data_IF_551348358192
#
_entry.id   IF_551348358192
#
_cell.length_a   1.000
_cell.length_b   1.000
_cell.length_c   1.000
_cell.angle_alpha   90.00
_cell.angle_beta   90.00
_cell.angle_gamma   90.00
#
_symmetry.space_group_name_H-M   'P 1'
#
loop_
_entity.id
_entity.type
_entity.pdbx_description
1 polymer ?
#
# COMPACT_ATOMS: atom_id res chain seq x y z
N UNK A 1 -10.90 -16.13 -8.18
CA UNK A 1 -9.55 -14.94 -7.58
C UNK A 1 -9.29 -14.68 -8.61
N UNK A 2 -9.08 -12.94 -8.23
CA UNK A 2 -8.61 -12.09 -9.33
C UNK A 2 -7.15 -12.09 -9.11
N UNK A 3 -6.07 -11.77 -9.81
CA UNK A 3 -4.65 -11.75 -9.43
C UNK A 3 -4.75 -10.80 -9.03
N UNK A 4 -5.12 -9.55 -9.35
CA UNK A 4 -5.00 -7.90 -8.70
C UNK A 4 -4.69 -7.90 -7.02
N UNK A 5 -5.61 -9.33 -6.78
CA UNK A 5 -5.97 -8.91 -5.51
C UNK A 5 -5.33 -10.29 -4.32
N UNK A 6 -4.84 -11.16 -5.01
CA UNK A 6 -4.47 -11.89 -4.41
C UNK A 6 -2.97 -11.80 -3.42
N UNK A 7 -2.71 -12.78 -2.82
CA UNK A 7 -2.18 -12.65 -1.20
C UNK A 7 -0.45 -12.75 -1.75
N UNK A 8 -0.23 -14.10 -2.84
CA UNK A 8 1.19 -14.31 -3.24
C UNK A 8 1.12 -13.86 -4.97
N UNK A 9 2.26 -13.51 -4.80
CA UNK A 9 2.90 -13.23 -6.26
C UNK A 9 4.26 -13.24 -6.62
N UNK A 10 4.44 -13.91 -7.60
CA UNK A 10 6.04 -14.27 -7.95
C UNK A 10 6.02 -13.03 -9.01
N UNK A 11 7.53 -12.37 -8.82
CA UNK A 11 7.78 -11.86 -9.79
C UNK A 11 8.73 -12.21 -10.92
N UNK A 12 8.90 -11.77 -11.85
CA UNK A 12 9.00 -11.99 -13.36
C UNK A 12 10.81 -12.21 -13.22
N UNK A 13 11.18 -13.46 -13.98
CA UNK A 13 12.67 -13.63 -13.53
C UNK A 13 13.30 -12.63 -14.60
N UNK A 14 14.21 -12.17 -14.39
CA UNK A 14 15.39 -11.16 -14.77
C UNK A 14 15.46 -11.92 -16.13
N UNK A 15 15.72 -11.27 -17.40
CA UNK A 15 16.01 -11.83 -18.30
C UNK A 15 17.90 -11.58 -18.54
N UNK A 16 18.58 -12.77 -18.70
CA UNK A 16 19.70 -12.47 -18.81
C UNK A 16 20.59 -12.01 -19.77
N UNK A 17 21.58 -10.84 -19.34
CA UNK A 17 22.10 -9.57 -20.09
C UNK A 17 21.02 -8.34 -20.19
N UNK A 18 19.55 -8.24 -19.59
CA UNK A 18 18.76 -7.03 -19.43
C UNK A 18 18.95 -6.34 -18.02
N UNK A 19 19.55 -5.28 -18.23
CA UNK A 19 19.52 -4.22 -17.27
C UNK A 19 19.21 -2.98 -17.64
N UNK A 20 17.87 -2.68 -16.68
CA UNK A 20 17.02 -2.03 -16.70
C UNK A 20 16.81 -0.74 -15.51
N UNK A 21 17.67 -0.08 -15.30
CA UNK A 21 18.30 0.69 -13.84
C UNK A 21 17.20 1.10 -12.95
N UNK A 22 16.00 1.38 -13.29
CA UNK A 22 14.34 1.95 -13.02
C UNK A 22 14.16 0.32 -12.51
N UNK A 23 13.89 -0.10 -12.89
CA UNK A 23 12.84 -1.71 -12.94
C UNK A 23 13.68 -2.58 -12.19
N UNK A 24 15.36 -2.37 -12.24
CA UNK A 24 16.29 -2.90 -11.37
C UNK A 24 16.00 -2.75 -9.61
N UNK A 25 15.63 -1.33 -9.31
CA UNK A 25 15.62 -0.47 -8.35
C UNK A 25 14.24 -1.37 -7.54
N UNK A 26 13.41 -0.63 -8.65
CA UNK A 26 12.15 -0.94 -8.27
C UNK A 26 12.28 -2.18 -7.53
N UNK A 27 12.71 -3.73 -8.48
CA UNK A 27 12.29 -4.67 -7.85
C UNK A 27 13.39 -5.07 -6.37
N UNK A 28 13.99 -4.38 -6.22
CA UNK A 28 14.68 -4.63 -5.22
C UNK A 28 14.17 -3.37 -3.46
N UNK A 29 13.67 -2.87 -4.15
CA UNK A 29 12.88 -2.29 -3.33
C UNK A 29 11.38 -2.98 -2.88
N UNK A 30 10.90 -3.38 -4.16
CA UNK A 30 9.58 -4.11 -3.57
C UNK A 30 9.61 -5.54 -2.67
N UNK A 31 11.23 -5.87 -3.27
CA UNK A 31 11.83 -7.30 -2.77
C UNK A 31 11.39 -6.72 -0.85
N UNK A 32 12.29 -5.92 -0.75
CA UNK A 32 12.18 -5.40 0.71
C UNK A 32 11.05 -5.20 1.31
N UNK A 33 10.25 -4.26 0.73
CA UNK A 33 8.59 -4.48 1.51
C UNK A 33 8.10 -5.48 1.92
N UNK A 34 7.80 -6.59 0.45
CA UNK A 34 7.01 -7.70 0.42
C UNK A 34 7.52 -8.29 1.25
N UNK A 35 8.94 -8.72 1.43
CA UNK A 35 9.57 -9.66 2.27
C UNK A 35 8.88 -9.59 4.05
N UNK A 36 9.44 -7.82 4.47
CA UNK A 36 8.72 -7.74 5.54
C UNK A 36 7.60 -7.78 5.85
N UNK A 37 6.59 -7.41 5.29
CA UNK A 37 5.55 -7.20 5.66
C UNK A 37 4.50 -8.58 5.30
N UNK A 38 4.81 -9.51 4.59
CA UNK A 38 4.62 -10.63 4.61
C UNK A 38 5.23 -11.57 5.95
N UNK A 39 6.22 -11.52 6.41
CA UNK A 39 7.09 -12.15 7.70
C UNK A 39 6.20 -11.52 8.58
N UNK A 40 6.00 -10.25 8.82
CA UNK A 40 5.39 -9.80 9.86
C UNK A 40 3.48 -9.90 9.97
N UNK A 41 2.77 -10.17 8.74
CA UNK A 41 1.41 -10.65 8.86
C UNK A 41 1.57 -11.45 8.77
N UNK A 42 2.48 -12.99 8.58
CA UNK A 42 2.02 -14.45 9.09
C UNK A 42 2.20 -14.30 9.95
N UNK A 43 3.21 -13.90 10.82
CA UNK A 43 3.78 -13.56 12.56
C UNK A 43 2.25 -13.59 13.26
N UNK A 44 0.70 -13.36 12.42
CA UNK A 44 -0.22 -12.81 13.59
C UNK A 44 -1.30 -13.44 12.46
N UNK A 45 -0.74 -14.69 12.20
CA UNK A 45 -1.77 -15.91 11.41
C UNK A 45 -1.74 -17.15 12.14
N UNK A 46 -2.88 -17.58 12.61
CA UNK A 46 -2.78 -18.80 13.35
C UNK A 46 -2.24 -20.19 12.52
N UNK A 47 -2.29 -20.67 11.53
CA UNK A 47 -1.51 -20.82 10.58
C UNK A 47 -0.06 -21.42 10.77
N UNK A 48 0.85 -20.14 10.96
CA UNK A 48 2.06 -19.95 11.50
C UNK A 48 2.35 -20.83 12.26
N UNK A 49 1.87 -20.87 13.45
CA UNK A 49 2.19 -21.09 14.73
C UNK A 49 1.43 -22.47 15.05
N UNK A 50 0.15 -23.01 14.45
CA UNK A 50 -0.27 -23.74 15.26
C UNK A 50 -1.37 -23.61 15.95
N UNK A 51 -1.50 -22.42 16.26
CA UNK A 51 -1.91 -22.01 17.32
C UNK A 51 -3.55 -21.43 16.88
N UNK A 52 -4.34 -21.40 18.23
CA UNK A 52 -5.88 -21.27 18.02
C UNK A 52 -6.06 -19.73 17.37
N UNK A 53 -6.84 -18.91 16.86
CA UNK A 53 -7.16 -17.69 16.81
C UNK A 53 -7.57 -16.62 17.88
N UNK A 54 -7.83 -17.70 19.38
CA UNK A 54 -8.03 -17.13 20.55
C UNK A 54 -6.87 -16.90 21.67
N UNK A 55 -6.06 -18.12 21.33
CA UNK A 55 -4.29 -17.57 21.49
C UNK A 55 -3.97 -16.73 21.15
N UNK A 56 -3.62 -16.35 19.95
CA UNK A 56 -2.84 -15.76 19.31
C UNK A 56 -3.82 -13.95 19.88
N UNK A 57 -5.20 -13.96 19.88
CA UNK A 57 -5.17 -12.76 19.96
C UNK A 57 -4.96 -12.58 21.92
N UNK A 58 -5.09 -13.59 22.24
CA UNK A 58 -4.49 -13.19 24.14
C UNK A 58 -3.10 -13.12 23.81
N UNK A 59 -2.51 -13.46 23.26
CA UNK A 59 -0.83 -13.25 23.15
C UNK A 59 -0.82 -11.56 22.79
N UNK A 60 -1.64 -10.95 21.68
CA UNK A 60 -1.71 -9.68 21.58
C UNK A 60 -1.85 -8.86 22.33
N UNK A 61 -3.02 -9.21 22.78
CA UNK A 61 -3.70 -8.23 23.87
C UNK A 61 -2.88 -8.15 25.42
N UNK A 62 -2.16 -9.42 25.80
CA UNK A 62 -1.27 -9.18 26.69
C UNK A 62 0.19 -8.20 26.45
N UNK A 63 0.87 -8.72 25.09
CA UNK A 63 1.79 -7.82 24.03
C UNK A 63 0.97 -5.82 24.38
N UNK A 64 -0.29 -6.11 24.25
CA UNK A 64 -0.49 -4.52 24.57
C UNK A 64 -0.78 -4.03 25.87
N UNK A 65 -0.89 -5.06 26.66
CA UNK A 65 -0.72 -4.90 28.30
C UNK A 65 0.26 -4.04 28.69
N UNK A 66 0.88 -5.33 28.17
CA UNK A 66 2.60 -4.50 28.76
C UNK A 66 3.40 -3.55 28.51
N UNK A 67 2.91 -3.11 27.44
CA UNK A 67 3.38 -1.55 26.66
C UNK A 67 4.22 -0.43 27.55
N UNK A 68 3.35 -0.12 28.72
CA UNK A 68 2.65 1.09 29.58
C UNK A 68 4.16 0.83 30.85
N UNK A 69 4.59 -0.76 31.24
CA UNK A 69 5.24 -0.74 31.94
C UNK A 69 6.77 -0.95 31.72
N UNK A 70 7.11 -1.81 30.06
CA UNK A 70 8.08 -1.63 29.63
C UNK A 70 8.85 -0.12 28.88
N UNK A 71 7.85 1.00 28.69
CA UNK A 71 7.60 2.00 28.08
C UNK A 71 8.33 2.95 29.36
N UNK A 72 7.78 2.73 30.84
CA UNK A 72 8.10 3.53 32.04
C UNK A 72 9.54 2.82 32.63
N UNK A 73 10.22 1.38 32.77
CA UNK A 73 11.08 1.29 32.65
C UNK A 73 12.74 1.50 31.80
N UNK A 74 12.33 1.70 30.07
CA UNK A 74 12.98 1.93 29.50
C UNK A 74 13.66 3.83 29.88
N UNK A 75 12.55 4.60 30.31
CA UNK A 75 12.72 5.85 30.67
C UNK A 75 13.41 5.78 31.63
N UNK A 76 12.95 5.05 32.98
CA UNK A 76 13.56 5.03 34.37
C UNK A 76 15.52 4.78 34.08
N UNK A 77 15.48 3.65 33.12
CA UNK A 77 16.60 2.86 32.91
C UNK A 77 18.17 3.99 32.25
N UNK A 78 17.32 4.97 31.08
CA UNK A 78 17.82 5.88 29.86
C UNK A 78 19.56 6.21 30.63
N UNK A 79 19.05 7.06 31.30
CA UNK A 79 20.41 8.00 32.18
C UNK A 79 21.23 6.97 32.74
N UNK A 80 20.74 5.45 33.54
CA UNK A 80 21.80 4.69 33.79
C UNK A 80 22.82 4.13 32.56
N UNK A 81 21.75 3.64 31.11
CA UNK A 81 22.61 3.05 30.31
C UNK A 81 23.60 3.98 29.49
N UNK A 82 22.45 5.08 29.41
CA UNK A 82 23.64 6.40 28.50
C UNK A 82 25.19 6.56 29.34
N UNK A 83 25.05 6.90 30.52
CA UNK A 83 26.14 6.56 31.70
C UNK A 83 27.48 5.78 31.42
N UNK A 84 26.49 3.96 31.42
CA UNK A 84 27.62 3.00 31.22
C UNK A 84 28.07 3.01 29.99
N UNK A 85 27.50 3.25 28.91
CA UNK A 85 28.19 3.41 27.80
C UNK A 85 28.76 4.69 27.18
N UNK A 86 29.52 5.49 28.88
CA UNK A 86 30.65 6.65 28.69
C UNK A 86 29.71 7.77 27.96
N UNK A 87 28.36 7.45 27.53
CA UNK A 87 27.46 9.00 26.85
C UNK A 87 27.07 9.78 27.88
N UNK A 88 27.00 11.28 28.10
CA UNK A 88 26.16 11.82 29.09
C UNK A 88 25.42 12.41 28.62
N UNK A 89 23.66 11.94 28.63
CA UNK A 89 22.99 12.13 28.12
C UNK A 89 22.19 13.38 28.69
N UNK A 90 23.02 14.12 29.20
CA UNK A 90 22.45 15.80 30.45
C UNK A 90 21.11 16.02 31.08
N UNK A 91 20.39 16.56 31.07
CA UNK A 91 18.80 16.76 31.50
C UNK A 91 18.01 15.99 30.56
N UNK A 92 17.64 14.92 30.99
CA UNK A 92 16.69 14.70 30.22
C UNK A 92 15.29 14.74 30.77
N UNK A 93 14.48 15.83 30.32
CA UNK A 93 13.10 16.60 30.71
C UNK A 93 12.23 15.66 30.56
N UNK A 94 12.37 14.14 30.07
CA UNK A 94 11.17 13.48 30.14
C UNK A 94 11.52 12.52 31.04
N UNK A 95 12.79 12.30 32.10
CA UNK A 95 12.57 11.78 33.22
C UNK A 95 11.58 12.36 34.17
N UNK A 96 11.92 13.46 34.65
CA UNK A 96 10.90 13.89 35.79
C UNK A 96 9.38 14.16 35.08
N UNK A 97 8.95 13.78 33.83
CA UNK A 97 7.39 14.50 33.46
C UNK A 97 6.53 12.78 33.42
N UNK A 98 5.30 13.70 34.18
CA UNK A 98 4.44 12.84 34.73
C UNK A 98 3.53 12.19 32.98
N UNK A 99 4.32 10.46 32.78
CA UNK A 99 4.20 10.59 31.28
C UNK A 99 3.53 8.82 31.27
N UNK A 100 2.57 8.65 30.92
CA UNK A 100 1.46 7.63 30.69
C UNK A 100 1.74 6.92 28.95
N UNK A 101 1.56 5.96 28.66
CA UNK A 101 1.57 4.84 27.43
C UNK A 101 -0.21 4.83 27.46
N UNK A 102 -0.91 5.22 26.47
CA UNK A 102 -2.12 5.01 26.43
C UNK A 102 -2.77 3.87 25.42
N UNK A 103 -2.61 2.71 26.11
CA UNK A 103 -2.83 1.47 25.16
C UNK A 103 -4.40 1.11 25.13
N UNK A 104 -5.35 1.82 25.52
CA UNK A 104 -6.31 1.62 26.33
C UNK A 104 -7.13 2.76 24.61
N UNK A 105 -6.47 3.20 24.52
CA UNK A 105 -7.12 4.44 23.34
C UNK A 105 -6.96 3.49 22.11
N UNK A 106 -5.84 2.37 21.74
CA UNK A 106 -5.45 1.19 20.65
C UNK A 106 -7.12 0.50 21.30
N UNK A 107 -7.30 -0.38 22.25
CA UNK A 107 -8.38 -1.32 22.62
C UNK A 107 -9.80 -0.65 22.36
N UNK A 108 -9.94 0.70 22.47
CA UNK A 108 -11.20 1.84 21.91
C UNK A 108 -11.38 1.52 21.01
N UNK A 109 -10.19 1.95 19.79
CA UNK A 109 -10.60 1.85 18.15
C UNK A 109 -10.31 0.56 18.04
N UNK A 110 -9.77 -0.81 18.23
CA UNK A 110 -10.38 -2.20 17.79
C UNK A 110 -12.45 -2.22 18.19
N UNK A 111 -12.12 -2.31 19.37
CA UNK A 111 -13.60 -2.06 19.63
C UNK A 111 -14.80 -1.54 18.60
N UNK A 112 -14.35 -0.25 18.63
CA UNK A 112 -14.80 0.65 17.62
C UNK A 112 -15.44 -0.09 16.21
N UNK A 113 -14.54 -0.60 15.92
CA UNK A 113 -14.37 -1.32 14.66
C UNK A 113 -14.97 -2.76 14.27
N UNK A 114 -15.58 -3.53 15.53
CA UNK A 114 -15.60 -4.99 15.72
C UNK A 114 -14.96 -5.85 15.39
N UNK A 115 -13.19 -5.30 16.07
CA UNK A 115 -12.01 -6.35 15.35
C UNK A 115 -11.54 -6.66 16.30
N UNK A 116 -10.82 -7.57 16.85
CA UNK A 116 -9.79 -7.70 17.91
C UNK A 116 -8.23 -6.68 17.83
N UNK A 117 -7.66 -7.09 18.88
CA UNK A 117 -6.40 -5.97 19.00
C UNK A 117 -5.46 -6.34 17.85
N UNK A 118 -5.65 -8.09 17.36
CA UNK A 118 -4.37 -8.60 16.42
C UNK A 118 -5.22 -8.01 15.14
N UNK A 119 -6.28 -8.20 14.70
CA UNK A 119 -6.81 -7.84 13.57
C UNK A 119 -6.40 -5.97 13.49
N UNK A 120 -6.42 -4.90 13.97
CA UNK A 120 -6.45 -3.69 14.03
C UNK A 120 -4.88 -3.78 14.14
N UNK A 121 -3.69 -4.68 14.65
CA UNK A 121 -2.42 -4.36 13.76
C UNK A 121 -2.06 -4.84 12.62
N UNK A 122 -2.44 -6.15 12.27
CA UNK A 122 -3.00 -6.48 11.13
C UNK A 122 -2.98 -4.89 10.03
N UNK A 123 -4.14 -4.63 10.04
CA UNK A 123 -4.62 -3.90 9.56
C UNK A 123 -3.62 -2.43 9.47
N UNK A 124 -3.03 -2.46 10.26
CA UNK A 124 -1.96 -1.21 10.37
C UNK A 124 -1.01 -1.76 9.59
N UNK A 125 -0.29 -2.61 10.08
CA UNK A 125 0.39 -3.29 9.06
C UNK A 125 0.51 -3.18 7.54
N UNK A 126 -1.12 -3.14 7.14
CA UNK A 126 -1.61 -3.54 5.71
C UNK A 126 -1.62 -2.14 5.45
N UNK A 127 -2.25 -1.35 5.97
CA UNK A 127 -2.17 0.48 5.78
C UNK A 127 -0.89 0.90 5.46
N UNK A 128 0.43 0.29 6.23
CA UNK A 128 1.95 0.72 6.03
C UNK A 128 2.36 0.09 4.73
N UNK A 129 1.86 -1.05 4.13
CA UNK A 129 2.48 -1.66 3.35
C UNK A 129 1.79 -1.29 1.71
N UNK A 130 0.40 -0.72 1.97
CA UNK A 130 -0.14 -0.02 1.30
C UNK A 130 0.42 1.10 0.54
N UNK A 131 0.69 1.93 1.56
CA UNK A 131 1.62 3.24 1.47
C UNK A 131 3.09 2.85 0.88
N UNK A 132 3.40 2.03 1.35
CA UNK A 132 4.84 1.61 0.86
C UNK A 132 5.36 1.17 -0.65
N UNK A 133 4.24 0.68 -1.14
CA UNK A 133 3.71 -0.15 -2.61
C UNK A 133 3.91 1.08 -3.41
N UNK A 134 2.64 2.19 -2.95
CA UNK A 134 2.17 3.19 -3.46
C UNK A 134 3.39 4.41 -3.78
N UNK A 135 4.51 4.48 -2.41
CA UNK A 135 5.50 5.78 -2.63
C UNK A 135 6.52 4.92 -3.84
N UNK A 136 6.69 3.60 -3.77
CA UNK A 136 7.37 2.84 -4.48
C UNK A 136 7.62 3.20 -5.73
N UNK A 137 5.64 2.81 -6.17
CA UNK A 137 5.50 2.99 -7.50
C UNK A 137 5.49 4.69 -8.05
N UNK A 138 4.68 5.48 -7.71
CA UNK A 138 5.30 6.59 -8.13
C UNK A 138 6.47 7.33 -7.63
N UNK A 139 7.12 7.32 -7.08
CA UNK A 139 8.68 7.45 -7.42
C UNK A 139 9.42 6.67 -8.37
N UNK A 140 9.00 5.56 -8.23
CA UNK A 140 9.86 4.90 -9.66
C UNK A 140 9.54 5.38 -11.13
N UNK A 141 7.70 5.59 -11.33
CA UNK A 141 8.14 5.90 -12.58
C UNK A 141 7.81 7.84 -12.66
N UNK A 142 7.86 8.59 -11.80
CA UNK A 142 8.40 9.70 -11.58
C UNK A 142 9.68 10.11 -11.67
N UNK A 143 10.52 9.58 -11.05
CA UNK A 143 12.12 9.36 -11.45
C UNK A 143 12.33 9.08 -12.97
N UNK A 144 11.54 7.80 -13.12
CA UNK A 144 12.06 7.37 -14.65
C UNK A 144 11.71 8.59 -15.55
N UNK A 145 10.55 9.13 -15.65
CA UNK A 145 10.18 10.23 -16.41
C UNK A 145 10.72 11.87 -16.38
N UNK A 146 11.07 11.85 -15.29
CA UNK A 146 11.65 13.04 -15.18
C UNK A 146 13.34 12.88 -15.98
N UNK A 147 13.97 11.64 -15.63
CA UNK A 147 15.76 11.54 -15.95
C UNK A 147 15.59 11.37 -17.24
N UNK A 148 14.45 11.08 -18.22
CA UNK A 148 14.61 11.12 -19.58
C UNK A 148 13.25 11.44 -20.93
N UNK A 149 12.49 11.42 -19.94
CA UNK A 149 10.81 11.59 -20.65
C UNK A 149 10.56 13.17 -20.86
N UNK A 150 10.83 13.98 -19.74
CA UNK A 150 10.37 15.11 -19.11
C UNK A 150 11.06 16.06 -20.12
N UNK A 151 10.12 16.63 -20.48
CA UNK A 151 10.51 18.17 -21.93
C UNK A 151 11.40 19.50 -21.11
N UNK A 152 12.17 19.89 -21.73
CA UNK A 152 13.34 20.91 -20.67
C UNK A 152 12.18 22.20 -20.26
N UNK A 153 11.53 22.18 -20.84
CA UNK A 153 10.60 23.59 -20.62
C UNK A 153 9.77 22.88 -19.85
N UNK A 154 9.06 22.13 -18.92
CA UNK A 154 8.59 21.71 -17.83
C UNK A 154 9.99 21.01 -16.90
N UNK A 155 11.01 20.83 -16.96
CA UNK A 155 11.51 20.51 -15.73
C UNK A 155 11.37 20.82 -14.50
N UNK A 156 10.54 22.28 -14.47
CA UNK A 156 10.66 22.79 -12.89
C UNK A 156 8.98 22.37 -12.52
N UNK A 157 8.19 21.90 -13.60
CA UNK A 157 6.94 21.75 -13.40
C UNK A 157 6.93 20.13 -11.95
N UNK A 158 6.28 20.51 -10.26
CA UNK A 158 5.87 19.62 -9.78
C UNK A 158 5.06 18.70 -10.15
N UNK A 159 5.47 16.82 -10.67
CA UNK A 159 4.84 15.61 -11.01
C UNK A 159 4.11 15.45 -9.39
N UNK A 160 2.72 15.41 -9.79
CA UNK A 160 2.05 14.82 -8.41
C UNK A 160 1.80 13.34 -8.63
N UNK A 161 1.16 12.54 -7.50
CA UNK A 161 0.62 11.46 -7.48
C UNK A 161 -0.67 11.17 -9.13
N UNK A 162 -1.30 12.49 -9.21
CA UNK A 162 -2.36 12.19 -9.83
C UNK A 162 -1.67 12.13 -11.48
N UNK A 163 0.00 12.62 -11.60
CA UNK A 163 0.43 12.38 -13.26
C UNK A 163 1.06 11.23 -13.54
N UNK A 164 1.45 10.26 -12.37
CA UNK A 164 1.85 9.00 -12.17
C UNK A 164 1.88 8.14 -13.72
N UNK A 165 0.27 8.05 -13.96
CA UNK A 165 -0.61 7.03 -15.06
C UNK A 165 -0.62 7.65 -16.25
N UNK A 166 -0.80 9.53 -16.12
CA UNK A 166 -1.88 10.36 -17.35
C UNK A 166 -0.60 10.86 -17.91
N UNK A 167 0.76 11.26 -17.07
CA UNK A 167 1.76 11.79 -17.42
C UNK A 167 2.82 11.03 -17.54
N UNK A 168 3.52 10.79 -16.66
CA UNK A 168 4.61 9.23 -16.56
C UNK A 168 4.90 8.24 -17.09
N UNK A 169 3.80 7.44 -16.68
CA UNK A 169 3.85 6.40 -17.38
C UNK A 169 3.16 6.38 -19.33
N UNK A 170 2.42 7.24 -19.40
CA UNK A 170 1.79 7.69 -21.01
C UNK A 170 2.83 7.94 -21.67
N UNK A 171 3.63 9.34 -20.82
CA UNK A 171 4.74 9.95 -21.64
C UNK A 171 5.47 9.13 -22.34
N UNK A 172 6.20 8.35 -21.11
CA UNK A 172 7.32 7.05 -21.38
C UNK A 172 6.72 6.12 -22.99
N UNK A 173 5.46 5.41 -22.60
CA UNK A 173 5.10 4.48 -23.21
C UNK A 173 4.63 4.83 -25.14
N UNK A 174 4.40 6.12 -24.75
CA UNK A 174 4.38 7.28 -26.44
C UNK A 174 5.85 7.36 -26.42
N UNK A 175 6.21 8.02 -26.14
CA UNK A 175 7.64 8.62 -26.57
C UNK A 175 8.93 7.26 -26.90
N UNK A 176 8.80 6.31 -26.15
CA UNK A 176 9.15 4.88 -27.17
C UNK A 176 8.79 4.61 -28.40
N UNK A 177 7.16 4.49 -28.22
CA UNK A 177 6.65 4.14 -29.46
C UNK A 177 6.06 2.36 -29.01
N UNK A 178 5.80 2.13 -27.57
CA UNK A 178 5.64 0.81 -27.40
C UNK A 178 4.06 0.49 -26.62
N UNK A 179 2.80 1.30 -26.92
CA UNK A 179 1.88 1.16 -26.50
C UNK A 179 1.17 -0.15 -26.72
N UNK A 180 1.10 -0.34 -28.16
CA UNK A 180 0.82 -1.97 -28.32
C UNK A 180 0.99 -2.48 -27.60
N UNK A 181 2.43 -2.90 -27.41
CA UNK A 181 3.54 -3.87 -26.92
C UNK A 181 3.01 -3.90 -25.67
N UNK A 182 2.94 -2.56 -24.31
CA UNK A 182 3.20 -2.64 -23.28
C UNK A 182 1.66 -3.23 -22.88
N UNK A 183 0.27 -3.04 -23.56
CA UNK A 183 -0.63 -3.39 -23.20
C UNK A 183 -1.17 -4.70 -23.54
N UNK A 184 -0.52 -5.20 -24.40
CA UNK A 184 -0.22 -6.57 -25.02
C UNK A 184 -0.02 -7.71 -23.09
N UNK A 185 1.27 -6.98 -23.13
CA UNK A 185 1.67 -7.58 -22.30
C UNK A 185 1.07 -7.77 -20.67
N UNK A 186 0.67 -6.07 -20.46
CA UNK A 186 -0.49 -5.98 -19.37
C UNK A 186 -1.58 -6.53 -19.48
N UNK A 187 -1.82 -7.11 -20.45
CA UNK A 187 -3.25 -7.56 -20.27
C UNK A 187 -2.93 -9.27 -20.34
N UNK A 188 -1.74 -9.96 -20.30
CA UNK A 188 -1.70 -11.21 -20.67
C UNK A 188 -0.98 -11.74 -19.45
N UNK A 189 -0.56 -10.48 -18.61
CA UNK A 189 0.02 -10.57 -16.89
C UNK A 189 -1.58 -10.47 -15.86
N UNK A 190 -2.02 -9.47 -15.97
CA UNK A 190 -3.33 -8.76 -15.42
C UNK A 190 -4.51 -9.29 -15.18
N UNK A 191 -4.46 -9.56 -16.55
CA UNK A 191 -5.92 -10.10 -16.97
C UNK A 191 -7.09 -9.51 -16.75
N UNK A 192 -6.40 -7.65 -16.36
CA UNK A 192 -7.76 -6.76 -16.23
C UNK A 192 -7.06 -5.34 -16.66
N UNK A 193 -6.45 -4.84 -17.26
CA UNK A 193 -5.85 -3.99 -17.82
C UNK A 193 -5.48 -4.28 -19.06
N UNK A 194 -6.12 -3.11 -20.16
CA UNK A 194 -6.21 -3.12 -21.84
C UNK A 194 -5.41 -1.99 -22.32
N UNK A 195 -6.12 -0.74 -21.47
CA UNK A 195 -6.04 0.41 -22.07
C UNK A 195 -5.22 1.60 -20.85
N UNK A 196 -4.94 2.67 -21.22
CA UNK A 196 -4.74 3.96 -20.18
C UNK A 196 -6.17 4.05 -19.41
N UNK A 197 -7.49 4.39 -20.06
CA UNK A 197 -9.06 4.60 -19.37
C UNK A 197 -8.80 3.74 -18.08
N UNK A 198 -8.41 2.55 -18.28
CA UNK A 198 -8.93 1.49 -17.11
C UNK A 198 -7.34 1.57 -15.90
N UNK A 199 -6.32 1.67 -16.34
CA UNK A 199 -4.85 1.60 -15.56
C UNK A 199 -5.28 3.31 -15.43
N UNK A 200 -6.11 4.08 -14.68
CA UNK A 200 -6.45 5.87 -14.77
C UNK A 200 -7.02 5.51 -14.15
N UNK A 201 -7.89 5.10 -14.21
CA UNK A 201 -9.92 4.83 -13.48
C UNK A 201 -9.24 4.16 -11.96
N UNK A 202 -8.59 2.60 -11.95
CA UNK A 202 -7.95 1.96 -10.48
C UNK A 202 -7.23 3.05 -10.06
N UNK A 203 -5.99 3.42 -10.63
CA UNK A 203 -4.83 4.62 -10.05
C UNK A 203 -5.77 6.04 -9.14
N UNK A 204 -6.52 6.10 -9.72
CA UNK A 204 -7.07 7.27 -9.17
C UNK A 204 -8.08 6.98 -8.11
N UNK A 205 -8.40 5.85 -7.96
CA UNK A 205 -9.35 5.17 -6.69
C UNK A 205 -8.14 4.86 -5.86
N UNK A 206 -7.03 4.38 -5.95
CA UNK A 206 -6.07 4.37 -4.97
C UNK A 206 -4.73 5.57 -4.49
N UNK A 207 -4.91 6.52 -5.28
CA UNK A 207 -4.58 7.56 -4.92
C UNK A 207 -5.26 8.27 -4.07
N UNK A 208 -6.68 8.19 -4.09
CA UNK A 208 -8.29 8.98 -3.12
C UNK A 208 -7.67 8.54 -1.99
N UNK A 209 -7.69 7.36 -2.16
CA UNK A 209 -7.49 5.86 -0.49
C UNK A 209 -6.37 6.64 0.21
N UNK A 210 -4.99 6.58 -0.40
CA UNK A 210 -3.90 7.16 0.12
C UNK A 210 -3.73 8.68 0.80
N UNK A 211 -4.52 9.53 -0.42
CA UNK A 211 -4.82 10.77 0.45
C UNK A 211 -5.75 10.70 1.40
N UNK A 212 -6.55 9.50 1.68
CA UNK A 212 -7.27 9.95 3.15
C UNK A 212 -6.67 9.28 3.69
N UNK A 213 -5.48 8.71 3.81
CA UNK A 213 -4.59 8.25 4.87
C UNK A 213 -3.42 8.41 5.43
N UNK A 214 -3.50 9.30 4.62
CA UNK A 214 -1.95 10.22 5.01
C UNK A 214 -2.62 11.74 5.28
N UNK A 215 -3.55 12.56 4.67
CA UNK A 215 -4.12 13.45 4.98
C UNK A 215 -4.93 13.60 6.33
N UNK A 216 -5.91 12.79 6.37
CA UNK A 216 -6.85 12.66 7.36
C UNK A 216 -7.24 11.89 8.06
N UNK A 217 -5.75 11.21 8.37
CA UNK A 217 -5.60 10.11 9.04
C UNK A 217 -6.78 8.86 9.06
N UNK A 218 -7.14 8.30 7.66
CA UNK A 218 -7.99 7.35 7.45
C UNK A 218 -9.42 7.47 7.73
N UNK A 219 -9.87 8.97 8.02
CA UNK A 219 -11.19 9.12 8.03
C UNK A 219 -11.85 9.62 6.91
N UNK A 220 -13.49 9.33 6.27
CA UNK A 220 -14.19 9.76 5.16
C UNK A 220 -15.27 10.21 5.36
N UNK A 221 -14.98 11.84 5.66
CA UNK A 221 -16.26 12.47 5.77
C UNK A 221 -16.62 13.84 4.93
N UNK A 222 -17.76 14.07 4.78
CA UNK A 222 -18.41 15.33 3.92
C UNK A 222 -18.47 14.32 2.60
N UNK A 223 -18.01 14.85 1.46
CA UNK A 223 -18.28 14.86 0.22
C UNK A 223 -16.96 13.08 -0.15
N UNK A 224 -16.36 12.72 0.65
CA UNK A 224 -15.36 11.73 0.90
C UNK A 224 -16.11 10.31 0.27
N UNK A 225 -17.48 9.82 1.38
CA UNK A 225 -17.72 8.52 0.64
C UNK A 225 -18.41 8.84 -0.93
N UNK A 226 -19.14 9.55 -1.04
CA UNK A 226 -19.53 9.93 -2.89
C UNK A 226 -18.66 9.69 -3.59
N UNK A 227 -17.41 10.62 -3.35
CA UNK A 227 -16.32 10.57 -3.99
C UNK A 227 -15.30 9.16 -4.36
N UNK A 228 -15.34 8.22 -3.25
CA UNK A 228 -15.15 6.95 -3.32
C UNK A 228 -15.65 6.32 -4.25
N UNK A 229 -17.74 6.03 -4.38
CA UNK A 229 -18.05 5.41 -4.88
C UNK A 229 -18.30 6.00 -6.39
N UNK A 230 -18.20 7.14 -6.56
CA UNK A 230 -17.40 7.91 -8.10
C UNK A 230 -16.57 7.27 -8.57
N UNK A 231 -15.18 6.91 -7.82
CA UNK A 231 -14.30 6.35 -8.01
C UNK A 231 -14.64 5.03 -8.48
N UNK A 232 -15.16 4.10 -7.80
CA UNK A 232 -15.91 2.78 -8.37
C UNK A 232 -16.66 2.80 -9.59
N UNK A 233 -17.64 3.67 -9.46
CA UNK A 233 -18.54 4.02 -10.52
C UNK A 233 -17.67 4.04 -11.97
N UNK A 234 -16.84 4.72 -12.11
CA UNK A 234 -15.51 5.16 -12.94
C UNK A 234 -14.85 4.32 -13.34
N UNK A 235 -13.97 3.06 -12.65
CA UNK A 235 -13.73 1.93 -13.36
C UNK A 235 -15.10 1.19 -14.27
N UNK A 236 -15.95 1.15 -13.20
CA UNK A 236 -17.08 -0.06 -14.29
C UNK A 236 -17.11 0.33 -15.36
N UNK A 237 -17.46 1.66 -15.15
CA UNK A 237 -17.48 2.53 -17.06
C UNK A 237 -16.72 2.46 -17.81
N UNK A 238 -15.53 2.59 -17.38
CA UNK A 238 -14.03 2.18 -18.13
C UNK A 238 -13.75 0.47 -18.83
N UNK A 239 -14.71 -0.48 -18.29
CA UNK A 239 -15.20 -1.45 -18.72
C UNK A 239 -16.23 -1.98 -19.57
N UNK A 240 -17.29 -1.13 -19.52
CA UNK A 240 -18.76 -1.22 -20.16
C UNK A 240 -18.72 -2.03 -21.36
N UNK A 241 -17.58 -1.33 -22.84
CA UNK A 241 -17.72 -2.26 -23.89
C UNK A 241 -16.62 -2.99 -24.02
N UNK A 242 -15.88 -3.59 -22.46
CA UNK A 242 -14.95 -4.55 -22.77
C UNK A 242 -15.94 -6.05 -22.94
N UNK A 243 -16.05 -6.78 -23.81
CA UNK A 243 -16.21 -8.07 -23.75
C UNK A 243 -15.14 -8.88 -23.28
N UNK A 244 -15.59 -9.82 -22.37
CA UNK A 244 -15.39 -10.55 -21.70
C UNK A 244 -14.54 -10.27 -20.47
N UNK A 245 -15.16 -9.20 -20.10
CA UNK A 245 -14.23 -8.56 -18.89
C UNK A 245 -15.10 -8.15 -17.48
N UNK A 246 -16.45 -8.77 -17.51
CA UNK A 246 -17.46 -8.86 -17.04
C UNK A 246 -17.28 -9.85 -15.50
N UNK A 247 -16.42 -10.55 -15.46
CA UNK A 247 -16.08 -11.22 -14.24
C UNK A 247 -15.12 -10.92 -13.62
N UNK A 248 -13.96 -10.67 -14.11
CA UNK A 248 -13.16 -9.57 -13.68
C UNK A 248 -13.53 -8.38 -12.98
N UNK A 249 -14.45 -7.35 -13.43
CA UNK A 249 -15.12 -6.61 -12.99
C UNK A 249 -15.85 -7.07 -11.79
N UNK A 250 -16.38 -8.02 -11.59
CA UNK A 250 -16.98 -8.35 -10.39
C UNK A 250 -16.65 -8.88 -9.33
N UNK A 251 -15.00 -9.71 -9.60
CA UNK A 251 -14.29 -9.48 -8.85
C UNK A 251 -13.22 -8.64 -8.19
N UNK A 252 -13.23 -7.86 -8.73
CA UNK A 252 -12.89 -6.76 -8.07
C UNK A 252 -13.66 -6.02 -7.44
N UNK A 253 -15.03 -5.82 -7.61
CA UNK A 253 -16.13 -5.16 -7.37
C UNK A 253 -16.25 -6.09 -5.85
N UNK A 254 -16.26 -7.14 -5.82
CA UNK A 254 -16.60 -8.30 -4.28
C UNK A 254 -14.93 -7.18 -3.24
N UNK A 255 -14.17 -6.49 -3.62
CA UNK A 255 -13.24 -6.41 -3.13
C UNK A 255 -13.72 -4.80 -2.31
N UNK A 256 -14.06 -4.02 -3.41
CA UNK A 256 -14.45 -2.95 -3.15
C UNK A 256 -15.46 -2.62 -2.43
N UNK A 257 -16.65 -3.17 -2.98
CA UNK A 257 -18.09 -3.18 -2.05
C UNK A 257 -17.86 -3.07 -0.69
N UNK A 258 -17.59 -3.93 -0.39
CA UNK A 258 -17.34 -4.44 1.29
C UNK A 258 -16.78 -2.54 2.00
N UNK A 259 -15.32 -2.39 0.95
CA UNK A 259 -14.49 -1.04 1.88
C UNK A 259 -15.64 0.15 1.46
N UNK A 260 -16.47 -0.03 0.35
CA UNK A 260 -17.32 1.31 0.02
C UNK A 260 -17.90 1.36 1.55
N UNK A 261 -18.70 0.08 1.92
CA UNK A 261 -20.09 -0.10 2.83
C UNK A 261 -19.21 0.56 3.75
N UNK A 262 -18.37 -0.31 5.10
CA UNK A 262 -17.39 0.16 5.24
C UNK A 262 -17.43 1.90 6.03
N UNK A 263 -17.09 2.44 4.53
CA UNK A 263 -17.27 4.19 4.61
C UNK A 263 -18.63 4.74 4.95
N UNK A 264 -19.21 4.48 3.98
CA UNK A 264 -20.73 4.61 4.34
C UNK A 264 -21.13 4.63 5.96
N UNK A 265 -21.13 3.39 6.60
CA UNK A 265 -21.45 3.31 7.41
C UNK A 265 -20.69 4.07 8.57
N UNK A 266 -19.66 4.17 8.79
CA UNK A 266 -18.11 4.19 9.76
C UNK A 266 -17.35 4.96 9.30
N UNK A 267 -17.36 5.67 8.15
CA UNK A 267 -16.65 6.81 8.12
C UNK A 267 -15.23 6.74 8.22
N UNK A 268 -15.03 5.32 7.79
CA UNK A 268 -13.22 4.93 7.79
C UNK A 268 -13.36 3.79 7.14
N UNK A 269 -12.32 3.45 6.46
CA UNK A 269 -11.59 2.20 5.86
C UNK A 269 -10.72 1.07 6.62
N UNK A 270 -11.28 -0.05 6.88
CA UNK A 270 -10.40 -0.92 7.55
C UNK A 270 -9.46 -1.62 6.17
N UNK A 271 -7.90 -1.33 6.51
CA UNK A 271 -7.06 -1.65 5.45
C UNK A 271 -7.05 -3.38 5.43
N UNK A 272 -7.56 -4.19 4.25
CA UNK A 272 -7.31 -5.39 4.39
C UNK A 272 -6.14 -6.13 3.42
N UNK A 273 -5.98 -7.39 3.45
CA UNK A 273 -4.88 -7.99 2.32
C UNK A 273 -5.00 -7.61 1.10
N UNK A 274 -6.34 -7.54 0.80
CA UNK A 274 -7.06 -7.53 -0.63
C UNK A 274 -6.56 -6.34 -1.40
N UNK A 275 -7.03 -5.02 -0.39
CA UNK A 275 -6.55 -3.93 -0.60
C UNK A 275 -5.02 -3.27 -0.87
N UNK A 276 -4.34 -4.13 0.44
CA UNK A 276 -2.74 -4.36 0.00
C UNK A 276 -2.09 -4.93 -1.48
N UNK A 277 -2.99 -6.67 -1.71
CA UNK A 277 -2.18 -6.86 -3.06
C UNK A 277 -2.70 -6.00 -3.79
N UNK A 278 -3.67 -5.08 -4.06
CA UNK A 278 -4.21 -3.89 -4.99
C UNK A 278 -3.44 -3.21 -6.03
N UNK A 279 -2.65 -2.96 -4.28
CA UNK A 279 -1.81 -1.62 -4.76
C UNK A 279 -0.38 -2.12 -5.02
N UNK A 280 -0.08 -3.24 -4.44
CA UNK A 280 1.21 -4.36 -5.02
C UNK A 280 1.02 -5.03 -6.15
N UNK A 281 0.40 -5.67 -6.76
CA UNK A 281 0.08 -6.25 -7.80
C UNK A 281 -0.08 -5.27 -8.93
N UNK A 282 -0.85 -4.31 -8.99
CA UNK A 282 -0.87 -2.73 -9.64
C UNK A 282 0.44 -2.81 -10.08
N UNK A 283 1.00 -2.13 -8.91
CA UNK A 283 2.21 -1.85 -9.19
C UNK A 283 3.20 -2.50 -10.03
N UNK A 284 3.44 -3.71 -9.70
CA UNK A 284 4.17 -4.74 -9.99
C UNK A 284 3.80 -5.79 -11.64
N UNK A 285 2.52 -4.86 -11.78
CA UNK A 285 2.45 -5.84 -13.41
C UNK A 285 2.29 -4.71 -14.60
N UNK A 286 2.31 -3.11 -14.00
CA UNK A 286 3.06 -2.24 -14.58
C UNK A 286 4.02 -2.45 -15.36
N UNK A 287 5.02 -2.62 -13.85
CA UNK A 287 6.65 -2.43 -13.97
C UNK A 287 6.78 -3.45 -14.72
N UNK A 288 6.50 -4.41 -15.02
CA UNK A 288 7.36 -5.86 -15.88
C UNK A 288 6.55 -5.70 -16.88
N UNK A 289 5.47 -5.03 -17.45
CA UNK A 289 5.04 -4.74 -18.51
C UNK A 289 6.08 -3.62 -19.01
N UNK A 290 6.12 -2.83 -18.63
CA UNK A 290 7.13 -2.02 -18.80
C UNK A 290 8.79 -2.16 -19.15
N UNK A 291 8.95 -3.21 -18.09
CA UNK A 291 10.77 -4.03 -18.47
C UNK A 291 10.35 -4.32 -19.91
N UNK A 292 9.56 -5.74 -20.09
CA UNK A 292 9.22 -6.02 -20.99
C UNK A 292 9.21 -5.51 -22.38
N UNK A 293 8.69 -4.22 -22.90
CA UNK A 293 8.66 -3.33 -23.58
C UNK A 293 10.40 -2.75 -24.11
N UNK A 294 11.54 -2.76 -22.58
CA UNK A 294 13.36 -2.17 -22.90
C UNK A 294 13.51 -3.19 -23.85
N UNK A 295 13.98 -2.76 -24.67
CA UNK A 295 15.52 -3.40 -25.68
C UNK A 295 17.08 -3.74 -24.64
#
# INVERSE_FOLDING_TARGET
MLLLTSSLFDVLKPIPGKKIKYYDLFISQYTLVTTSTVVAQCNLMPEMFGETTEVLDSHVDRFIAGIPDQSKEIRETYGIYSRAAGVNPGIVAQESEARVFISSEFEAESKKYGMSNRELVISSLNASAFLQYFFLFENSLVKMYQSKYQPREESQAKLSAKDVIAKCLKGKVMHDDVEELFFKNLKKRSKFFENFSQLESVWKLLNFIRNRQVHYGGKYEGRAPAAFEGHVERICESYRDAADMTLSVVLLLNVLEPLQEQVRKHGYMVFNDSLENLMRNYSLFVMESLYLTEK
#
